data_IF_268346193879
#
_entry.id   IF_268346193879
#
_cell.length_a   1.000
_cell.length_b   1.000
_cell.length_c   1.000
_cell.angle_alpha   90.00
_cell.angle_beta   90.00
_cell.angle_gamma   90.00
#
_symmetry.space_group_name_H-M   'P 1'
#
loop_
_entity.id
_entity.type
_entity.pdbx_description
1 polymer ?
#
# COMPACT_ATOMS: atom_id res chain seq x y z
N UNK A 1 45.83 -44.40 -9.51
CA UNK A 1 44.52 -44.73 -8.97
C UNK A 1 44.17 -43.94 -7.48
N UNK A 2 45.18 -42.57 -7.15
CA UNK A 2 45.12 -41.65 -6.53
C UNK A 2 44.88 -40.57 -6.56
N UNK A 3 44.89 -39.41 -7.38
CA UNK A 3 44.84 -38.07 -7.22
C UNK A 3 42.90 -37.47 -7.19
N UNK A 4 42.21 -38.48 -8.01
CA UNK A 4 40.99 -38.10 -8.14
C UNK A 4 39.75 -38.01 -7.26
N UNK A 5 40.06 -38.72 -6.18
CA UNK A 5 39.49 -38.06 -4.61
C UNK A 5 39.58 -36.94 -4.15
N UNK A 6 40.65 -36.23 -4.41
CA UNK A 6 40.95 -34.83 -4.09
C UNK A 6 40.11 -34.16 -4.00
N UNK A 7 40.17 -33.80 -5.74
CA UNK A 7 39.60 -32.55 -6.48
C UNK A 7 38.09 -32.29 -6.19
N UNK A 8 37.67 -33.69 -6.48
CA UNK A 8 36.03 -34.21 -6.06
C UNK A 8 35.46 -33.64 -4.43
N UNK A 9 36.16 -34.12 -3.54
CA UNK A 9 36.06 -34.10 -2.32
C UNK A 9 36.08 -32.30 -1.84
N UNK A 10 37.71 -31.90 -2.41
CA UNK A 10 37.23 -30.73 -2.57
C UNK A 10 36.09 -29.73 -2.68
N UNK A 11 35.64 -30.08 -4.09
CA UNK A 11 34.84 -29.49 -4.94
C UNK A 11 33.28 -29.73 -3.95
N UNK A 12 33.13 -30.70 -3.81
CA UNK A 12 31.86 -30.95 -2.99
C UNK A 12 31.54 -30.48 -1.56
N UNK A 13 32.84 -30.05 -0.64
CA UNK A 13 32.79 -28.88 0.16
C UNK A 13 33.10 -28.09 0.60
N UNK A 14 33.38 -27.18 -0.66
CA UNK A 14 33.46 -25.96 -0.73
C UNK A 14 32.22 -25.68 -1.61
N UNK A 15 31.41 -26.70 -2.30
CA UNK A 15 30.09 -26.35 -2.75
C UNK A 15 29.33 -26.34 -1.13
N UNK A 16 29.45 -27.28 -0.86
CA UNK A 16 28.38 -27.41 0.63
C UNK A 16 28.79 -26.08 1.46
N UNK A 17 29.94 -25.45 1.85
CA UNK A 17 30.49 -24.49 2.60
C UNK A 17 30.21 -23.21 2.16
N UNK A 18 30.01 -23.15 0.54
CA UNK A 18 29.18 -21.78 0.03
C UNK A 18 28.05 -21.98 -0.03
N UNK A 19 27.01 -22.79 -0.07
CA UNK A 19 26.02 -23.14 0.15
C UNK A 19 25.43 -22.71 1.73
N UNK A 20 26.21 -23.00 2.54
CA UNK A 20 25.78 -22.80 4.30
C UNK A 20 25.63 -20.93 4.29
N UNK A 21 27.28 -20.70 3.63
CA UNK A 21 27.79 -18.98 4.00
C UNK A 21 26.21 -18.87 3.11
N UNK A 22 25.88 -19.23 2.31
CA UNK A 22 24.75 -18.31 1.42
C UNK A 22 23.59 -18.61 2.48
N UNK A 23 23.45 -19.73 2.91
CA UNK A 23 21.83 -19.92 3.97
C UNK A 23 22.53 -18.86 5.18
N UNK A 24 23.06 -19.01 5.79
CA UNK A 24 23.68 -18.10 7.18
C UNK A 24 23.69 -16.94 6.79
N UNK A 25 23.69 -16.32 5.64
CA UNK A 25 24.00 -14.86 5.30
C UNK A 25 22.82 -14.55 5.00
N UNK A 26 22.01 -15.49 4.21
CA UNK A 26 20.59 -15.34 3.31
C UNK A 26 19.40 -14.95 5.10
N UNK A 27 19.85 -15.63 6.03
CA UNK A 27 19.14 -16.42 7.01
C UNK A 27 18.73 -14.59 8.01
N UNK A 28 19.45 -13.78 7.93
CA UNK A 28 18.79 -12.70 8.20
C UNK A 28 17.64 -12.12 6.81
N UNK A 29 17.94 -12.38 5.91
CA UNK A 29 16.47 -12.03 4.74
C UNK A 29 15.79 -12.70 5.34
N UNK A 30 15.18 -14.10 5.58
CA UNK A 30 14.61 -15.57 5.75
C UNK A 30 13.52 -14.43 6.67
N UNK A 31 14.70 -14.30 7.93
CA UNK A 31 13.61 -13.23 8.82
C UNK A 31 12.61 -12.33 8.29
N UNK A 32 12.91 -11.37 7.11
CA UNK A 32 12.70 -10.09 6.52
C UNK A 32 11.41 -10.88 5.59
N UNK A 33 11.59 -12.11 4.93
CA UNK A 33 10.72 -12.55 3.81
C UNK A 33 9.59 -13.48 4.76
N UNK A 34 9.93 -14.10 5.84
CA UNK A 34 8.91 -14.52 6.63
C UNK A 34 8.06 -13.46 7.29
N UNK A 35 8.67 -12.74 7.31
CA UNK A 35 7.30 -11.30 8.24
C UNK A 35 6.86 -10.51 6.68
N UNK A 36 7.26 -11.05 5.74
CA UNK A 36 6.48 -9.99 4.90
C UNK A 36 6.16 -11.16 3.30
N UNK A 37 5.18 -12.20 3.57
CA UNK A 37 4.47 -12.83 2.94
C UNK A 37 4.72 -13.23 1.52
N UNK A 38 6.06 -13.27 1.26
CA UNK A 38 7.01 -13.38 -0.25
C UNK A 38 7.28 -15.00 0.35
N UNK A 39 7.24 -16.12 1.31
CA UNK A 39 6.94 -17.20 1.25
C UNK A 39 7.25 -18.07 -0.07
N UNK A 40 5.94 -18.17 -1.23
CA UNK A 40 6.23 -18.48 -2.13
C UNK A 40 7.41 -18.31 -2.83
N UNK A 41 7.96 -17.77 -3.43
CA UNK A 41 8.83 -16.84 -4.15
C UNK A 41 10.59 -17.96 -3.67
N UNK A 42 10.61 -17.94 -2.43
CA UNK A 42 11.59 -18.64 -1.65
C UNK A 42 11.59 -19.75 -1.97
N UNK A 43 10.30 -20.84 -2.36
CA UNK A 43 9.94 -21.89 -2.42
C UNK A 43 10.64 -22.54 -4.31
N UNK A 44 10.13 -21.27 -5.09
CA UNK A 44 10.34 -21.54 -6.14
C UNK A 44 12.08 -21.56 -6.55
N UNK A 45 12.29 -20.64 -5.88
CA UNK A 45 13.76 -19.86 -5.98
C UNK A 45 14.55 -21.48 -5.61
N UNK A 46 14.47 -21.84 -4.27
CA UNK A 46 15.01 -23.25 -3.84
C UNK A 46 15.16 -24.56 -5.00
N UNK A 47 13.30 -24.55 -5.28
CA UNK A 47 13.39 -25.91 -6.30
C UNK A 47 13.85 -25.79 -7.55
N UNK A 48 13.91 -24.28 -7.83
CA UNK A 48 15.02 -24.13 -9.49
C UNK A 48 16.29 -24.62 -8.90
N UNK A 49 16.87 -24.02 -8.02
CA UNK A 49 18.46 -24.77 -7.29
C UNK A 49 18.59 -25.88 -7.51
N UNK A 50 17.56 -27.43 -7.21
CA UNK A 50 17.72 -28.20 -6.73
C UNK A 50 17.09 -29.02 -7.81
N UNK A 51 16.21 -28.01 -8.97
CA UNK A 51 16.21 -28.68 -10.64
C UNK A 51 17.74 -28.99 -11.24
N UNK A 52 18.25 -27.37 -10.88
CA UNK A 52 19.92 -27.21 -12.15
C UNK A 52 20.54 -28.62 -11.20
N UNK A 53 20.90 -28.43 -9.78
CA UNK A 53 21.71 -29.83 -9.18
C UNK A 53 21.34 -31.49 -10.10
N UNK A 54 20.17 -31.50 -9.55
CA UNK A 54 19.61 -32.90 -10.71
C UNK A 54 20.12 -32.71 -11.91
N UNK A 55 19.73 -31.64 -12.83
CA UNK A 55 19.89 -31.87 -14.36
C UNK A 55 21.48 -32.10 -14.26
N UNK A 56 22.50 -31.57 -13.64
CA UNK A 56 23.78 -31.80 -13.57
C UNK A 56 24.33 -33.08 -13.90
N UNK A 57 23.45 -33.69 -12.42
CA UNK A 57 23.99 -35.26 -11.95
C UNK A 57 22.90 -36.03 -13.11
N UNK A 58 22.29 -35.45 -13.43
CA UNK A 58 21.95 -36.46 -14.91
C UNK A 58 22.26 -36.52 -16.10
N UNK A 59 22.91 -35.22 -16.12
CA UNK A 59 23.89 -35.17 -17.42
C UNK A 59 25.33 -35.57 -17.29
N UNK A 60 25.92 -35.42 -16.01
CA UNK A 60 27.25 -36.26 -15.99
C UNK A 60 27.08 -37.27 -15.96
N UNK A 61 25.80 -38.01 -15.25
CA UNK A 61 25.67 -39.61 -15.97
C UNK A 61 24.98 -40.08 -16.80
N UNK A 62 24.95 -39.02 -17.95
CA UNK A 62 24.87 -39.18 -19.48
C UNK A 62 25.79 -39.29 -20.42
N UNK A 63 26.70 -38.33 -19.75
CA UNK A 63 28.24 -38.23 -20.16
C UNK A 63 29.15 -39.14 -20.19
N UNK A 64 29.27 -40.16 -19.48
CA UNK A 64 29.92 -41.26 -19.05
C UNK A 64 30.91 -41.44 -20.27
N UNK A 65 31.13 -41.56 -21.21
CA UNK A 65 31.88 -41.54 -22.88
C UNK A 65 32.12 -40.02 -23.16
N UNK A 66 32.18 -39.08 -22.73
CA UNK A 66 32.99 -38.01 -22.89
C UNK A 66 34.14 -38.05 -22.51
N UNK A 67 35.40 -36.74 -22.62
CA UNK A 67 36.79 -36.40 -22.32
C UNK A 67 36.30 -35.66 -20.97
N UNK A 68 37.11 -36.15 -20.42
CA UNK A 68 36.77 -35.62 -18.57
C UNK A 68 36.73 -34.15 -18.53
N UNK A 69 37.95 -33.39 -19.74
CA UNK A 69 37.87 -31.81 -19.37
C UNK A 69 36.75 -30.88 -20.01
N UNK A 70 36.28 -32.20 -20.69
CA UNK A 70 34.76 -31.39 -21.28
C UNK A 70 33.58 -31.16 -19.96
N UNK A 71 33.41 -32.27 -19.48
CA UNK A 71 32.75 -32.33 -18.36
C UNK A 71 32.81 -31.51 -17.40
N UNK A 72 34.09 -31.22 -16.98
CA UNK A 72 34.46 -30.51 -16.02
C UNK A 72 33.73 -28.78 -16.58
N UNK A 73 34.38 -28.55 -17.52
CA UNK A 73 34.06 -27.44 -17.82
C UNK A 73 32.38 -26.95 -18.07
N UNK A 74 31.47 -27.94 -18.37
CA UNK A 74 30.33 -27.90 -18.45
C UNK A 74 29.73 -27.99 -16.87
N UNK A 75 30.38 -28.66 -16.36
CA UNK A 75 30.13 -28.49 -14.96
C UNK A 75 29.86 -27.22 -14.10
N UNK A 76 31.30 -26.75 -14.43
CA UNK A 76 31.67 -25.40 -13.81
C UNK A 76 30.68 -24.08 -14.57
N UNK A 77 30.02 -24.22 -15.83
CA UNK A 77 29.68 -23.26 -16.25
C UNK A 77 27.97 -23.47 -15.84
N UNK A 78 27.58 -24.31 -15.54
CA UNK A 78 26.62 -24.75 -15.03
C UNK A 78 26.33 -24.13 -13.94
N UNK A 79 27.41 -24.42 -12.99
CA UNK A 79 27.61 -24.04 -11.51
C UNK A 79 27.53 -22.65 -11.35
N UNK A 80 28.33 -22.17 -12.27
CA UNK A 80 28.90 -20.71 -12.60
C UNK A 80 27.09 -20.12 -12.40
N UNK A 81 26.50 -20.17 -13.73
CA UNK A 81 25.31 -19.89 -14.05
C UNK A 81 24.14 -20.00 -12.65
N UNK A 82 24.29 -21.36 -12.00
CA UNK A 82 23.10 -21.26 -11.04
C UNK A 82 23.55 -20.46 -9.98
N UNK A 83 24.93 -20.37 -9.09
CA UNK A 83 25.81 -19.42 -7.97
C UNK A 83 25.05 -18.02 -8.47
N UNK A 84 25.15 -17.47 -9.49
CA UNK A 84 25.39 -15.90 -9.94
C UNK A 84 23.81 -15.38 -10.64
N UNK A 85 23.35 -16.27 -11.51
CA UNK A 85 22.17 -15.51 -12.34
C UNK A 85 20.98 -15.86 -11.78
N UNK A 86 20.45 -17.24 -10.79
CA UNK A 86 19.42 -17.39 -10.47
C UNK A 86 19.78 -16.04 -8.96
N UNK A 87 20.20 -16.04 -8.05
CA UNK A 87 20.31 -15.22 -7.00
C UNK A 87 20.36 -13.94 -7.83
N UNK A 88 20.37 -13.51 -8.77
CA UNK A 88 20.61 -11.80 -9.34
C UNK A 88 18.90 -11.98 -9.71
N UNK A 89 18.42 -12.64 -10.04
CA UNK A 89 17.03 -12.92 -10.50
C UNK A 89 16.12 -12.58 -9.62
N UNK A 90 16.57 -13.38 -8.51
CA UNK A 90 15.92 -13.23 -7.34
C UNK A 90 15.53 -11.92 -6.56
N UNK A 91 16.78 -11.31 -6.49
CA UNK A 91 17.12 -9.94 -5.47
C UNK A 91 16.17 -9.07 -6.83
N UNK A 92 16.47 -8.92 -8.24
CA UNK A 92 15.66 -8.21 -8.95
C UNK A 92 14.24 -8.68 -8.82
N UNK A 93 13.49 -9.99 -8.77
CA UNK A 93 12.03 -9.79 -8.51
C UNK A 93 11.66 -9.31 -7.46
N UNK A 94 12.53 -9.16 -6.48
CA UNK A 94 12.36 -8.91 -4.70
C UNK A 94 12.33 -7.15 -4.74
N UNK A 95 13.14 -6.59 -5.53
CA UNK A 95 13.19 -4.94 -5.65
C UNK A 95 11.80 -4.28 -7.08
N UNK A 96 11.90 -5.30 -7.47
CA UNK A 96 10.81 -4.75 -8.60
C UNK A 96 9.22 -5.13 -7.63
N UNK A 97 9.19 -6.30 -6.92
CA UNK A 97 8.14 -6.92 -6.39
C UNK A 97 7.34 -5.44 -5.11
N UNK A 98 9.02 -5.11 -4.41
CA UNK A 98 8.74 -4.81 -3.34
C UNK A 98 8.01 -2.85 -3.80
N UNK A 99 8.65 -2.52 -4.91
CA UNK A 99 7.71 -1.26 -5.27
C UNK A 99 6.34 -1.64 -6.24
N UNK A 100 6.22 -2.52 -6.73
CA UNK A 100 4.72 -2.89 -6.90
C UNK A 100 3.87 -2.79 -5.62
N UNK A 101 4.12 -3.39 -4.81
CA UNK A 101 3.86 -3.21 -3.20
C UNK A 101 3.06 -1.62 -3.08
N UNK A 102 4.22 -1.15 -3.00
CA UNK A 102 4.82 0.20 -2.15
C UNK A 102 3.62 1.23 -2.97
N UNK A 103 3.46 1.03 -4.24
CA UNK A 103 2.96 1.79 -5.46
C UNK A 103 1.39 1.11 -5.26
N UNK A 104 1.14 -0.20 -5.22
CA UNK A 104 -0.29 -0.61 -4.32
C UNK A 104 -1.06 0.36 -3.43
N UNK A 105 -0.10 0.20 -2.54
CA UNK A 105 -0.51 0.79 -1.09
C UNK A 105 -0.62 2.08 -1.40
N UNK A 106 0.55 3.15 -2.10
CA UNK A 106 0.61 4.85 -2.18
C UNK A 106 -0.53 4.83 -2.65
N UNK A 107 -1.51 4.10 -3.73
CA UNK A 107 -2.68 4.52 -4.75
C UNK A 107 -3.55 4.57 -4.09
N UNK A 108 -3.54 2.91 -2.70
CA UNK A 108 -4.83 2.92 -2.00
C UNK A 108 -4.71 4.03 -1.00
N UNK A 109 -3.61 4.46 -0.10
CA UNK A 109 -3.50 5.85 0.73
C UNK A 109 -4.02 6.77 0.00
N UNK A 110 -3.56 7.06 -1.06
CA UNK A 110 -4.21 8.74 -1.98
C UNK A 110 -5.75 8.44 -2.04
N UNK A 111 -6.26 7.37 -2.64
CA UNK A 111 -7.44 7.04 -3.20
C UNK A 111 -8.17 7.66 -1.52
N UNK A 112 -8.04 6.87 -0.62
CA UNK A 112 -8.53 7.02 1.21
C UNK A 112 -8.59 8.36 1.30
N UNK A 113 -7.14 9.34 0.68
CA UNK A 113 -6.95 10.83 1.80
C UNK A 113 -7.93 11.63 0.65
N UNK A 114 -7.95 11.30 -0.66
CA UNK A 114 -9.17 12.10 -1.48
C UNK A 114 -10.71 11.72 -1.32
N UNK A 115 -11.39 10.31 -0.60
CA UNK A 115 -12.07 9.89 -0.13
C UNK A 115 -12.40 11.08 1.42
N UNK A 116 -11.59 11.11 2.38
CA UNK A 116 -11.60 11.57 3.16
C UNK A 116 -11.66 13.32 2.94
N UNK A 117 -10.47 13.77 1.75
CA UNK A 117 -11.22 15.26 1.71
C UNK A 117 -12.70 15.32 0.70
N UNK A 118 -13.01 14.40 -0.24
CA UNK A 118 -14.58 14.89 -0.31
C UNK A 118 -15.76 14.77 0.50
N UNK A 119 -15.22 14.13 1.83
CA UNK A 119 -15.96 13.85 3.08
C UNK A 119 -16.15 14.38 4.42
N UNK A 120 -15.81 16.33 3.51
CA UNK A 120 -16.22 17.15 4.76
C UNK A 120 -17.62 17.04 5.21
N UNK A 121 -17.80 17.04 6.47
CA UNK A 121 -19.59 17.11 6.67
C UNK A 121 -20.17 17.93 5.54
N UNK A 122 -20.87 17.37 5.30
CA UNK A 122 -22.25 18.03 4.51
C UNK A 122 -23.37 17.50 4.73
N UNK A 123 -24.46 18.72 4.75
CA UNK A 123 -25.96 18.57 5.08
C UNK A 123 -26.36 17.33 4.15
N UNK A 124 -26.82 16.35 4.50
CA UNK A 124 -27.88 15.02 4.19
C UNK A 124 -28.81 15.45 3.30
N UNK A 125 -29.55 16.49 3.17
CA UNK A 125 -30.67 16.89 2.17
C UNK A 125 -29.93 17.77 1.30
N UNK A 126 -29.21 18.95 1.19
CA UNK A 126 -28.89 19.31 -0.37
C UNK A 126 -27.16 18.99 -0.55
N UNK A 127 -26.96 18.11 -0.15
CA UNK A 127 -25.41 17.42 -0.51
C UNK A 127 -24.27 18.99 -0.84
N UNK A 128 -24.48 19.74 0.33
CA UNK A 128 -23.43 20.77 0.03
C UNK A 128 -23.24 20.83 1.59
N UNK A 129 -21.59 21.16 1.15
CA UNK A 129 -20.74 21.41 2.65
C UNK A 129 -21.06 22.32 3.53
N UNK A 130 -20.67 22.31 4.60
CA UNK A 130 -21.51 23.45 6.10
C UNK A 130 -20.25 24.00 5.60
N UNK A 131 -21.05 25.48 5.94
CA UNK A 131 -19.47 26.83 6.05
C UNK A 131 -20.42 27.35 6.80
N UNK A 132 -20.22 28.89 6.81
CA UNK A 132 -20.18 29.95 7.78
C UNK A 132 -21.30 30.81 7.72
N UNK A 133 -21.82 30.75 6.49
CA UNK A 133 -22.78 31.75 5.87
C UNK A 133 -23.67 31.45 5.65
N UNK A 134 -24.14 30.56 4.41
CA UNK A 134 -25.58 29.49 4.15
C UNK A 134 -26.03 28.42 4.40
N UNK A 135 -24.58 27.36 4.75
CA UNK A 135 -25.08 26.39 5.02
C UNK A 135 -24.36 26.18 6.50
N UNK A 136 -24.71 27.23 7.73
CA UNK A 136 -24.67 26.82 8.78
C UNK A 136 -24.97 25.69 9.43
N UNK A 137 -24.39 24.61 10.06
CA UNK A 137 -25.19 23.33 10.39
C UNK A 137 -25.78 24.01 11.80
N UNK A 138 -27.22 23.50 12.03
CA UNK A 138 -27.81 23.33 13.29
C UNK A 138 -28.27 22.52 13.50
N UNK A 139 -28.32 21.99 14.56
CA UNK A 139 -28.95 20.97 15.77
C UNK A 139 -30.20 21.28 15.88
N UNK A 140 -31.22 20.16 15.98
CA UNK A 140 -32.74 19.75 16.71
C UNK A 140 -32.18 19.30 17.84
N UNK A 141 -32.38 20.00 18.91
CA UNK A 141 -31.68 19.15 20.18
C UNK A 141 -32.81 18.07 20.57
N UNK A 142 -33.85 18.15 20.46
CA UNK A 142 -34.89 16.88 20.66
C UNK A 142 -34.25 15.28 20.23
N UNK A 143 -33.16 15.38 18.99
CA UNK A 143 -33.45 14.66 18.38
C UNK A 143 -31.66 14.35 17.84
N UNK A 144 -30.65 15.09 17.93
CA UNK A 144 -29.98 15.06 17.53
C UNK A 144 -29.32 15.31 15.82
N UNK A 145 -29.76 15.21 15.42
CA UNK A 145 -30.08 15.43 13.92
C UNK A 145 -29.35 17.12 13.08
N UNK A 146 -28.78 16.97 12.07
CA UNK A 146 -27.83 18.58 12.11
C UNK A 146 -28.52 18.48 10.70
N UNK A 147 -28.62 19.55 10.46
CA UNK A 147 -29.34 20.43 9.44
C UNK A 147 -28.55 21.54 9.06
N UNK A 148 -28.45 21.92 7.27
CA UNK A 148 -27.96 23.19 7.03
C UNK A 148 -29.12 24.37 7.43
N UNK A 149 -28.52 25.45 7.56
CA UNK A 149 -29.79 26.75 7.65
C UNK A 149 -30.91 26.90 6.62
N UNK A 150 -30.13 26.43 5.58
CA UNK A 150 -31.35 26.67 4.25
C UNK A 150 -31.86 25.84 4.47
N UNK A 151 -31.63 24.49 4.87
CA UNK A 151 -32.68 23.13 4.88
C UNK A 151 -33.91 23.33 6.18
N UNK A 152 -32.94 23.82 7.34
CA UNK A 152 -33.91 23.96 8.16
C UNK A 152 -34.97 25.04 7.77
N UNK A 153 -34.96 26.55 7.22
CA UNK A 153 -35.57 27.15 6.79
C UNK A 153 -37.30 26.12 5.82
N UNK A 154 -36.74 25.59 5.28
CA UNK A 154 -37.49 24.47 4.19
C UNK A 154 -38.58 23.76 5.44
N UNK A 155 -38.33 23.22 6.52
CA UNK A 155 -38.77 22.32 7.00
C UNK A 155 -39.42 23.01 8.48
N UNK A 156 -39.13 24.83 8.50
CA UNK A 156 -39.78 25.34 10.05
C UNK A 156 -41.13 25.92 9.28
N UNK A 157 -42.13 25.58 9.69
CA UNK A 157 -43.55 25.73 9.60
C UNK A 157 -44.45 27.05 10.03
N UNK A 158 -44.71 27.74 9.75
CA UNK A 158 -45.76 28.87 9.98
C UNK A 158 -45.93 28.71 11.68
N UNK A 159 -46.10 27.59 12.02
CA UNK A 159 -46.43 27.33 13.61
C UNK A 159 -44.98 27.56 14.80
N UNK A 160 -44.21 27.97 13.94
CA UNK A 160 -42.53 28.14 14.80
C UNK A 160 -42.20 27.02 15.42
N UNK A 161 -42.77 25.74 15.17
CA UNK A 161 -41.95 24.36 15.26
C UNK A 161 -40.86 23.76 13.52
N UNK A 162 -40.29 23.34 13.82
CA UNK A 162 -39.38 22.44 13.06
C UNK A 162 -39.87 20.94 13.46
N UNK A 163 -40.35 20.12 12.23
CA UNK A 163 -39.96 18.94 12.30
C UNK A 163 -39.00 18.17 11.66
N UNK A 164 -38.54 17.17 12.02
CA UNK A 164 -37.36 16.33 11.64
C UNK A 164 -37.43 15.80 10.27
N UNK A 165 -36.64 15.89 9.31
CA UNK A 165 -37.14 15.09 7.94
C UNK A 165 -36.63 13.68 8.07
N UNK A 166 -35.53 13.49 8.99
CA UNK A 166 -34.94 12.13 9.40
C UNK A 166 -35.55 11.11 10.23
N UNK A 167 -35.81 11.76 11.50
CA UNK A 167 -36.83 10.79 12.51
C UNK A 167 -38.39 11.56 12.94
N UNK A 168 -38.96 12.55 12.18
CA UNK A 168 -40.24 13.12 12.31
C UNK A 168 -40.80 13.69 13.87
N UNK A 169 -39.16 13.99 14.82
CA UNK A 169 -39.38 14.44 15.61
C UNK A 169 -39.95 15.93 15.07
N UNK A 170 -40.68 16.44 16.48
CA UNK A 170 -41.15 18.06 16.33
C UNK A 170 -40.43 18.48 17.81
N UNK A 171 -39.84 19.52 17.09
CA UNK A 171 -39.30 20.59 18.25
C UNK A 171 -40.38 20.97 19.00
N UNK A 172 -40.38 20.71 20.30
CA UNK A 172 -40.96 21.31 21.57
C UNK A 172 -40.80 22.68 21.84
N UNK A 173 -39.77 23.19 21.05
CA UNK A 173 -39.51 24.74 21.51
C UNK A 173 -40.67 25.58 20.46
N UNK A 174 -41.01 26.83 20.73
CA UNK A 174 -41.81 27.16 19.74
C UNK A 174 -40.44 28.40 19.26
N UNK A 175 -39.58 28.27 18.20
CA UNK A 175 -38.97 29.23 17.82
C UNK A 175 -39.73 30.59 16.97
N UNK A 176 -39.11 31.93 17.67
CA UNK A 176 -39.16 32.79 17.12
C UNK A 176 -38.85 32.82 16.08
N UNK A 177 -37.75 32.62 15.47
CA UNK A 177 -36.85 32.67 14.21
C UNK A 177 -36.07 31.50 14.41
N UNK A 178 -35.28 31.10 12.98
CA UNK A 178 -34.11 29.96 13.47
C UNK A 178 -33.05 30.25 13.49
N UNK A 179 -32.98 31.27 13.51
CA UNK A 179 -31.37 31.64 14.33
C UNK A 179 -30.88 31.72 15.95
N UNK A 180 -32.88 31.10 16.45
CA UNK A 180 -32.49 30.27 18.22
C UNK A 180 -32.07 29.08 18.07
N UNK A 181 -31.74 28.47 16.60
CA UNK A 181 -31.21 26.56 16.95
C UNK A 181 -29.81 26.96 16.80
N UNK A 182 -29.74 26.13 18.18
CA UNK A 182 -28.41 25.45 18.14
C UNK A 182 -27.33 25.01 16.64
N UNK A 183 -26.14 26.11 17.03
CA UNK A 183 -25.15 25.35 15.71
C UNK A 183 -24.37 24.51 16.45
N UNK A 184 -24.29 23.13 15.43
CA UNK A 184 -23.28 22.61 15.63
C UNK A 184 -21.67 22.73 15.05
N UNK A 185 -21.39 23.46 16.44
CA UNK A 185 -19.90 24.13 16.40
C UNK A 185 -18.92 22.86 16.32
N UNK A 186 -18.96 21.68 16.19
CA UNK A 186 -18.25 20.58 15.84
C UNK A 186 -18.06 20.48 14.63
N UNK A 187 -19.04 20.07 14.13
CA UNK A 187 -19.24 20.11 12.32
C UNK A 187 -19.17 21.50 11.39
N UNK A 188 -19.18 22.25 12.34
CA UNK A 188 -18.71 23.21 11.42
C UNK A 188 -17.17 23.80 11.42
N UNK A 189 -17.00 23.60 12.71
CA UNK A 189 -15.27 23.32 12.87
C UNK A 189 -14.73 22.22 11.73
N UNK A 190 -15.01 20.90 11.53
CA UNK A 190 -14.71 19.82 10.92
C UNK A 190 -14.33 20.28 9.54
N UNK A 191 -16.15 20.90 8.94
CA UNK A 191 -16.04 21.69 7.58
C UNK A 191 -15.09 22.95 7.24
N UNK A 192 -14.32 23.57 8.20
CA UNK A 192 -13.49 24.55 8.44
C UNK A 192 -12.16 23.93 8.21
N UNK A 193 -11.74 22.74 8.82
CA UNK A 193 -10.71 22.38 9.28
C UNK A 193 -10.79 21.38 7.50
N UNK A 194 -11.06 20.92 7.19
CA UNK A 194 -11.33 20.40 5.42
C UNK A 194 -11.03 21.12 4.36
N UNK A 195 -11.47 22.10 4.56
CA UNK A 195 -11.44 22.96 3.39
C UNK A 195 -10.22 23.63 3.51
N UNK A 196 -9.74 24.09 4.74
CA UNK A 196 -8.21 24.78 4.90
C UNK A 196 -7.39 23.99 4.28
N UNK A 197 -7.23 22.25 4.69
CA UNK A 197 -6.32 21.80 3.83
C UNK A 197 -6.21 21.66 2.32
N UNK A 198 -7.39 21.76 2.03
CA UNK A 198 -7.58 21.61 0.24
C UNK A 198 -7.13 22.59 -0.34
N UNK A 199 -6.91 24.42 0.45
CA UNK A 199 -6.88 25.18 -0.34
C UNK A 199 -4.92 25.27 0.19
N UNK A 200 -4.56 24.99 0.92
CA UNK A 200 -3.03 24.72 1.20
C UNK A 200 -2.74 23.34 0.25
N UNK A 201 -3.11 22.52 -0.19
CA UNK A 201 -2.67 21.16 -0.60
C UNK A 201 -2.48 21.65 -2.78
N UNK A 202 -3.86 22.20 -2.86
CA UNK A 202 -3.79 22.93 -3.94
C UNK A 202 -2.80 24.36 -4.26
N UNK A 203 -2.80 24.71 -3.12
CA UNK A 203 -1.60 25.84 -3.26
C UNK A 203 -0.02 25.31 -3.65
N UNK A 204 0.36 24.20 -2.46
CA UNK A 204 1.20 23.57 -2.85
C UNK A 204 1.83 22.82 -4.21
N UNK A 205 0.50 22.53 -4.64
CA UNK A 205 1.36 21.18 -5.90
C UNK A 205 0.99 22.38 -7.07
N UNK A 206 0.57 23.78 -7.23
CA UNK A 206 0.71 25.04 -8.04
C UNK A 206 2.14 24.85 -7.95
N UNK A 207 3.23 25.72 -6.81
CA UNK A 207 4.35 25.81 -6.30
C UNK A 207 5.35 24.72 -6.76
N UNK A 208 4.81 23.53 -6.63
CA UNK A 208 5.75 22.41 -7.52
C UNK A 208 5.85 22.39 -8.89
N UNK A 209 4.49 22.59 -9.67
CA UNK A 209 4.49 22.61 -11.05
C UNK A 209 5.25 23.75 -11.13
N UNK A 210 5.42 24.59 -10.83
CA UNK A 210 6.24 25.88 -11.48
C UNK A 210 7.63 26.54 -10.87
N UNK A 211 8.33 25.35 -10.15
CA UNK A 211 9.51 25.60 -10.26
C UNK A 211 10.57 24.48 -11.09
N UNK A 212 10.08 23.22 -11.45
CA UNK A 212 9.86 22.54 -12.85
C UNK A 212 10.12 22.90 -14.05
N UNK A 213 9.42 24.46 -14.10
CA UNK A 213 9.36 25.43 -15.70
C UNK A 213 10.52 26.60 -15.61
N UNK A 214 11.18 26.43 -14.21
CA UNK A 214 12.22 27.34 -14.06
C UNK A 214 13.78 26.87 -14.20
N UNK A 215 13.81 25.25 -14.58
CA UNK A 215 14.95 24.76 -14.72
C UNK A 215 15.18 23.82 -15.66
N UNK A 216 14.46 24.06 -16.79
CA UNK A 216 13.91 23.88 -18.47
C UNK A 216 14.12 24.94 -19.17
#
# INVERSE_FOLDING_TARGET
MGKISLSLFFFTNCSILIFNIFFLRHCHVFRFILLTRSFPLFCYSFAGHLTVFLVIEAVKACLQELTHEIIHDITLFLFYYTLVLLPMTDVFLLVTMDKMILDEDYVRDEIRKNIIRSAGPECLICRRFYNKVSQTPRVLLECGHTLCMECALTFFTGSRVITCPFCRNVSDRNFATLYQLEENKRALRLALKTRKKDVVEEAEMVNIGSANLADA
#
